data_IF_601047740959
#
_entry.id   IF_601047740959
#
_cell.length_a   1.000
_cell.length_b   1.000
_cell.length_c   1.000
_cell.angle_alpha   90.00
_cell.angle_beta   90.00
_cell.angle_gamma   90.00
#
_symmetry.space_group_name_H-M   'P 1'
#
loop_
_entity.id
_entity.type
_entity.pdbx_description
1 polymer ?
#
# COMPACT_ATOMS: atom_id res chain seq x y z
N UNK A 1 19.64 -17.05 -1.08
CA UNK A 1 18.17 -16.39 -1.45
C UNK A 1 18.53 -16.73 -2.49
N UNK A 2 16.40 -17.45 -2.96
CA UNK A 2 16.25 -17.37 -4.38
C UNK A 2 16.07 -16.42 -5.18
N UNK A 3 16.68 -16.94 -6.09
CA UNK A 3 16.42 -15.56 -7.82
C UNK A 3 15.56 -15.82 -8.42
N UNK A 4 14.56 -14.82 -8.53
CA UNK A 4 13.31 -14.29 -8.62
C UNK A 4 13.58 -13.83 -10.33
N UNK A 5 13.36 -14.18 -11.57
CA UNK A 5 13.30 -12.94 -12.87
C UNK A 5 11.19 -12.91 -12.85
N UNK A 6 11.44 -11.35 -13.23
CA UNK A 6 10.28 -11.46 -13.28
C UNK A 6 9.95 -10.30 -14.64
N UNK A 7 8.29 -10.69 -15.44
CA UNK A 7 8.57 -9.88 -16.93
C UNK A 7 7.90 -8.44 -16.05
N UNK A 8 8.47 -7.52 -16.40
CA UNK A 8 7.24 -5.97 -16.83
C UNK A 8 6.95 -5.33 -17.98
N UNK A 9 6.28 -4.41 -17.89
CA UNK A 9 5.69 -3.78 -18.82
C UNK A 9 7.64 -2.87 -19.27
N UNK A 10 7.15 -2.85 -21.07
CA UNK A 10 8.81 -1.82 -21.00
C UNK A 10 8.66 -0.27 -20.47
N UNK A 11 7.62 0.18 -20.62
CA UNK A 11 7.39 1.16 -19.87
C UNK A 11 7.95 1.55 -18.67
N UNK A 12 7.44 0.72 -17.55
CA UNK A 12 7.89 0.54 -16.57
C UNK A 12 9.03 0.00 -15.92
N UNK A 13 9.77 -0.34 -16.89
CA UNK A 13 11.25 -1.20 -16.69
C UNK A 13 12.33 -0.24 -17.17
N UNK A 14 11.63 0.85 -17.86
CA UNK A 14 12.51 2.07 -18.69
C UNK A 14 12.50 2.77 -17.75
N UNK A 15 11.08 3.24 -17.00
CA UNK A 15 10.84 4.24 -15.86
C UNK A 15 12.13 3.74 -14.67
N UNK A 16 12.05 2.24 -14.10
CA UNK A 16 12.59 1.60 -13.06
C UNK A 16 14.09 1.87 -13.06
N UNK A 17 14.62 1.97 -14.47
CA UNK A 17 16.06 1.71 -14.74
C UNK A 17 16.53 3.18 -14.72
N UNK A 18 15.38 4.29 -15.44
CA UNK A 18 16.00 5.94 -15.19
C UNK A 18 16.23 6.33 -13.61
N UNK A 19 15.15 5.97 -12.85
CA UNK A 19 15.08 6.08 -11.67
C UNK A 19 16.48 5.41 -10.86
N UNK A 20 17.03 4.65 -11.45
CA UNK A 20 18.36 4.24 -10.88
C UNK A 20 19.57 4.87 -11.71
N UNK A 21 19.37 5.50 -12.75
CA UNK A 21 20.94 6.04 -12.87
C UNK A 21 20.33 7.60 -12.78
N UNK A 22 19.29 8.17 -12.47
CA UNK A 22 19.52 9.22 -11.76
C UNK A 22 19.60 9.34 -10.10
N UNK A 23 19.88 8.48 -9.54
CA UNK A 23 20.14 7.62 -8.19
C UNK A 23 19.25 8.08 -7.36
N UNK A 24 17.98 7.76 -7.62
CA UNK A 24 16.58 8.37 -7.11
C UNK A 24 16.65 6.80 -6.34
N UNK A 25 17.02 5.54 -6.69
CA UNK A 25 17.05 4.75 -5.94
C UNK A 25 18.52 3.75 -5.92
N UNK A 26 18.72 2.86 -5.22
CA UNK A 26 20.00 2.07 -5.17
C UNK A 26 20.23 1.39 -6.00
N UNK A 27 18.91 0.38 -6.53
CA UNK A 27 18.92 -0.61 -7.55
C UNK A 27 17.34 -0.91 -7.59
N UNK A 28 17.33 -1.19 -9.00
CA UNK A 28 16.06 -2.03 -9.19
C UNK A 28 15.47 -2.59 -8.57
N UNK A 29 16.40 -3.63 -8.44
CA UNK A 29 16.30 -5.52 -7.36
C UNK A 29 15.94 -5.25 -6.22
N UNK A 30 16.88 -3.81 -5.76
CA UNK A 30 16.36 -3.70 -4.01
C UNK A 30 15.13 -2.87 -3.84
N UNK A 31 14.88 -1.61 -4.99
CA UNK A 31 13.34 -1.05 -4.47
C UNK A 31 12.38 -1.74 -4.68
N UNK A 32 12.46 -2.89 -5.56
CA UNK A 32 11.12 -3.86 -5.96
C UNK A 32 11.21 -5.02 -4.68
N UNK A 33 12.25 -5.33 -3.89
CA UNK A 33 12.21 -5.84 -2.87
C UNK A 33 11.68 -5.53 -1.37
N UNK A 34 12.24 -4.05 -1.20
CA UNK A 34 11.62 -3.28 -0.34
C UNK A 34 10.43 -3.04 -0.47
N UNK A 35 9.92 -2.73 -1.66
CA UNK A 35 8.61 -2.27 -2.18
C UNK A 35 7.36 -3.56 -1.83
N UNK A 36 8.47 -4.84 -1.93
CA UNK A 36 7.17 -6.30 -1.60
C UNK A 36 6.92 -6.57 -0.29
N UNK A 37 8.21 -6.28 0.06
CA UNK A 37 8.60 -6.44 1.40
C UNK A 37 7.48 -5.47 2.43
N UNK A 38 7.35 -3.77 2.12
CA UNK A 38 6.56 -3.19 2.64
C UNK A 38 4.68 -3.62 2.28
N UNK A 39 4.30 -3.96 1.13
CA UNK A 39 3.02 -4.30 0.69
C UNK A 39 2.82 -5.68 1.38
N UNK A 40 3.29 -6.39 1.57
CA UNK A 40 3.08 -7.79 2.04
C UNK A 40 3.03 -7.59 3.34
N UNK A 41 3.62 -6.81 4.62
CA UNK A 41 3.82 -6.09 5.74
C UNK A 41 1.90 -5.92 5.71
N UNK A 42 1.56 -5.06 5.10
CA UNK A 42 0.56 -4.85 5.22
C UNK A 42 -0.24 -5.46 4.85
N UNK A 43 -0.57 -6.12 3.96
CA UNK A 43 -1.28 -7.50 3.58
C UNK A 43 -1.25 -8.05 5.06
N UNK A 44 -0.02 -8.64 5.47
CA UNK A 44 -0.22 -9.30 6.90
C UNK A 44 -0.62 -8.47 8.28
N UNK A 45 -0.56 -7.29 8.34
CA UNK A 45 -1.27 -6.44 9.08
C UNK A 45 -2.81 -6.28 8.99
N UNK A 46 -3.20 -5.96 8.17
CA UNK A 46 -4.93 -6.02 7.54
C UNK A 46 -5.52 -7.56 7.73
N UNK A 47 -4.53 -8.85 7.06
CA UNK A 47 -5.12 -9.92 7.63
C UNK A 47 -5.05 -10.25 8.96
N UNK A 48 -4.21 -10.05 10.09
CA UNK A 48 -3.97 -10.31 11.27
C UNK A 48 -5.07 -9.62 12.19
N UNK A 49 -5.24 -8.43 11.51
CA UNK A 49 -6.99 -7.05 12.32
C UNK A 49 -7.73 -8.01 11.84
N UNK A 50 -8.32 -8.86 10.94
CA UNK A 50 -9.50 -9.21 10.36
C UNK A 50 -9.51 -10.43 11.15
N UNK A 51 -8.66 -11.23 11.21
CA UNK A 51 -7.96 -12.69 11.78
C UNK A 51 -8.58 -12.03 13.74
N UNK A 52 -7.86 -11.34 13.84
CA UNK A 52 -7.84 -11.12 15.65
C UNK A 52 -8.91 -10.33 15.78
N UNK A 53 -9.61 -9.41 14.81
CA UNK A 53 -10.84 -8.51 15.30
C UNK A 53 -12.21 -9.31 14.61
N UNK A 54 -12.20 -9.98 13.61
CA UNK A 54 -13.31 -10.16 12.16
C UNK A 54 -13.71 -9.18 11.99
N UNK A 55 -14.39 -9.04 10.44
CA UNK A 55 -15.56 -8.51 10.10
C UNK A 55 -15.97 -7.26 11.53
N UNK A 56 -16.41 -5.81 11.09
CA UNK A 56 -16.91 -5.62 12.29
C UNK A 56 -18.44 -5.70 12.67
N UNK A 57 -18.78 -5.86 13.59
CA UNK A 57 -20.35 -5.70 13.51
C UNK A 57 -21.03 -4.91 13.55
N UNK A 58 -22.55 -4.88 12.81
CA UNK A 58 -23.33 -4.14 12.32
C UNK A 58 -23.35 -2.80 12.87
N UNK A 59 -23.12 -2.85 14.39
CA UNK A 59 -23.30 -1.82 15.17
C UNK A 59 -21.79 -0.94 15.02
N UNK A 60 -20.88 -1.40 14.74
CA UNK A 60 -19.49 -0.92 14.86
C UNK A 60 -19.05 -0.16 13.52
N UNK A 61 -19.89 -0.89 12.27
CA UNK A 61 -20.36 -0.77 10.76
C UNK A 61 -20.29 0.70 10.89
N UNK A 62 -22.11 0.83 11.49
CA UNK A 62 -22.46 2.42 11.70
C UNK A 62 -21.63 3.22 12.49
N UNK A 63 -21.10 2.98 13.09
CA UNK A 63 -20.26 3.85 13.98
C UNK A 63 -19.05 4.14 13.03
N UNK A 64 -18.63 3.61 12.54
CA UNK A 64 -17.51 3.84 11.65
C UNK A 64 -18.20 4.76 10.64
N UNK A 65 -18.86 4.38 9.66
CA UNK A 65 -19.74 5.16 8.91
C UNK A 65 -20.15 6.78 8.80
N UNK A 66 -20.67 7.04 10.33
CA UNK A 66 -20.96 8.26 11.35
C UNK A 66 -19.95 8.89 11.03
N UNK A 67 -18.67 8.26 11.72
CA UNK A 67 -17.60 9.13 11.75
C UNK A 67 -16.89 9.17 10.42
N UNK A 68 -17.21 8.74 9.18
CA UNK A 68 -16.09 8.93 8.31
C UNK A 68 -17.25 9.84 7.50
N UNK A 69 -18.55 10.05 7.61
CA UNK A 69 -19.11 11.02 7.15
C UNK A 69 -19.17 12.51 7.85
N UNK A 70 -19.01 12.59 8.93
CA UNK A 70 -18.73 13.90 9.51
C UNK A 70 -17.43 13.89 9.54
N UNK A 71 -16.22 13.17 9.06
CA UNK A 71 -14.86 13.78 8.48
C UNK A 71 -15.05 14.32 7.66
N UNK A 72 -15.86 13.73 6.53
CA UNK A 72 -16.27 14.27 5.13
C UNK A 72 -16.86 16.07 5.61
N UNK A 73 -17.72 16.53 6.32
CA UNK A 73 -18.18 17.64 6.34
C UNK A 73 -17.22 18.66 6.95
N UNK A 74 -15.99 18.09 8.04
CA UNK A 74 -14.61 18.97 7.80
C UNK A 74 -13.80 19.71 6.90
N UNK A 75 -13.60 18.94 6.09
CA UNK A 75 -13.24 18.97 4.98
C UNK A 75 -13.58 19.95 3.88
N UNK A 76 -14.96 20.08 3.89
CA UNK A 76 -15.82 21.13 2.65
C UNK A 76 -16.01 22.55 3.34
N UNK A 77 -15.90 22.79 4.97
CA UNK A 77 -15.53 24.05 5.57
C UNK A 77 -14.70 24.72 5.77
N UNK A 78 -13.80 24.60 4.81
CA UNK A 78 -12.31 25.04 5.02
C UNK A 78 -12.23 25.82 3.22
N UNK A 79 -12.74 26.19 2.59
CA UNK A 79 -12.48 27.21 1.46
C UNK A 79 -13.33 28.25 1.74
#
# INVERSE_FOLDING_TARGET
>A
MARLNITLPDELAATLQGLAEDKKIASVSGFLADGARLKLSYLRDAATVDELFGPPTPDEQAMIDHLVDEGAQYHRHGQ
#
